data_IF_742884150913
#
_entry.id   IF_742884150913
#
_cell.length_a   1.000
_cell.length_b   1.000
_cell.length_c   1.000
_cell.angle_alpha   90.00
_cell.angle_beta   90.00
_cell.angle_gamma   90.00
#
_symmetry.space_group_name_H-M   'P 1'
#
loop_
_entity.id
_entity.type
_entity.pdbx_description
1 polymer ?
#
# COMPACT_ATOMS: atom_id res chain seq x y z
N UNK A 1 31.62 -18.77 1.57
CA UNK A 1 30.56 -18.00 2.21
C UNK A 1 29.79 -17.21 1.78
N UNK A 2 28.68 -17.71 1.56
CA UNK A 2 27.85 -16.13 1.35
C UNK A 2 27.39 -15.63 2.59
N UNK A 3 27.83 -13.94 2.32
CA UNK A 3 27.47 -13.43 3.67
C UNK A 3 25.94 -12.55 3.22
N UNK A 4 25.14 -12.71 4.25
CA UNK A 4 23.68 -12.04 3.95
C UNK A 4 23.63 -10.72 4.17
N UNK A 5 23.64 -10.21 3.16
CA UNK A 5 23.77 -8.33 3.11
C UNK A 5 22.53 -7.99 3.32
N UNK A 6 21.89 -6.91 3.87
CA UNK A 6 20.54 -6.79 3.76
C UNK A 6 20.36 -5.91 2.84
N UNK A 7 19.74 -5.98 1.63
CA UNK A 7 19.18 -5.10 0.80
C UNK A 7 17.68 -4.33 1.01
N UNK A 8 18.37 -2.88 1.05
CA UNK A 8 17.03 -2.02 0.99
C UNK A 8 16.28 -2.19 0.29
N UNK A 9 14.86 -2.59 0.71
CA UNK A 9 13.42 -2.25 -0.35
C UNK A 9 13.73 -0.91 -1.33
N UNK A 10 13.40 -1.05 -2.16
CA UNK A 10 13.63 0.12 -2.65
C UNK A 10 12.03 0.49 -2.90
N UNK A 11 11.40 1.02 -1.64
CA UNK A 11 10.34 1.61 -2.43
C UNK A 11 10.57 2.94 -2.98
N UNK A 12 9.68 3.28 -3.94
CA UNK A 12 9.49 4.12 -4.02
C UNK A 12 8.57 5.20 -3.72
N UNK A 13 8.50 6.76 -3.57
CA UNK A 13 7.89 7.48 -2.48
C UNK A 13 6.93 8.06 -4.17
N UNK A 14 5.42 7.80 -3.76
CA UNK A 14 4.69 8.85 -5.15
C UNK A 14 3.48 9.36 -4.23
N UNK A 15 3.09 10.49 -5.48
CA UNK A 15 1.98 11.77 -4.77
C UNK A 15 0.85 11.06 -5.59
N UNK A 16 0.02 10.84 -4.99
CA UNK A 16 -1.33 10.54 -5.71
C UNK A 16 -1.82 11.69 -5.40
N UNK A 17 -3.20 12.21 -5.88
CA UNK A 17 -4.10 12.39 -5.81
C UNK A 17 -5.53 11.69 -5.59
N UNK A 18 -6.45 11.73 -4.56
CA UNK A 18 -7.26 11.00 -4.01
C UNK A 18 -8.59 11.88 -3.52
N UNK A 19 -9.85 11.76 -3.55
CA UNK A 19 -10.39 12.71 -2.93
C UNK A 19 -10.85 12.82 -1.70
N UNK A 20 -10.76 13.02 -0.99
CA UNK A 20 -10.91 13.56 0.74
C UNK A 20 -12.10 12.55 0.82
N UNK A 21 -13.11 12.49 1.14
CA UNK A 21 -14.01 11.50 1.27
C UNK A 21 -13.31 9.76 0.95
N UNK A 22 -12.68 9.31 0.31
CA UNK A 22 -12.20 8.47 -0.05
C UNK A 22 -11.01 8.12 0.93
N UNK A 23 -10.48 8.99 1.06
CA UNK A 23 -9.18 9.37 1.82
C UNK A 23 -9.67 9.00 3.34
N UNK A 24 -10.74 9.39 3.76
CA UNK A 24 -11.14 9.38 5.23
C UNK A 24 -11.58 7.73 5.13
N UNK A 25 -12.11 7.04 4.15
CA UNK A 25 -12.76 5.89 4.55
C UNK A 25 -10.94 5.17 4.51
N UNK A 26 -10.49 5.03 3.61
CA UNK A 26 -9.16 4.53 3.97
C UNK A 26 -8.53 4.52 5.44
N UNK A 27 -8.71 5.48 5.32
CA UNK A 27 -8.18 5.94 7.16
C UNK A 27 -8.75 5.10 7.89
N UNK A 28 -9.98 5.24 8.41
CA UNK A 28 -11.03 4.01 9.13
C UNK A 28 -10.84 2.75 8.86
N UNK A 29 -10.54 2.77 7.58
CA UNK A 29 -10.28 0.89 7.60
C UNK A 29 -8.72 0.85 7.94
N UNK A 30 -7.48 1.11 7.81
CA UNK A 30 -6.18 1.16 7.89
C UNK A 30 -6.14 1.20 9.91
N UNK A 31 -7.14 1.82 10.26
CA UNK A 31 -6.81 2.32 11.72
C UNK A 31 -8.07 1.23 12.52
N UNK A 32 -9.18 0.26 11.28
CA UNK A 32 -9.81 -0.87 12.07
C UNK A 32 -8.74 -2.13 11.94
N UNK A 33 -8.27 -2.45 10.91
CA UNK A 33 -7.10 -3.07 10.89
C UNK A 33 -5.50 -3.41 11.28
N UNK A 34 -5.67 -1.94 12.08
CA UNK A 34 -4.38 -1.87 12.87
C UNK A 34 -2.99 -1.73 11.75
N UNK A 35 -2.94 -1.11 10.85
CA UNK A 35 -2.42 -1.17 9.65
C UNK A 35 -1.66 0.34 9.24
N UNK A 36 -0.85 0.54 8.53
CA UNK A 36 -0.84 2.08 8.00
C UNK A 36 -1.31 2.33 6.54
N UNK A 37 -2.04 3.44 6.75
CA UNK A 37 -2.68 4.06 5.45
C UNK A 37 -2.53 3.76 4.22
N UNK A 38 -0.92 3.79 4.58
CA UNK A 38 -0.04 3.37 2.44
C UNK A 38 0.01 1.98 2.58
N UNK A 39 -0.05 0.67 3.61
CA UNK A 39 -0.29 -0.56 3.69
C UNK A 39 -1.67 -0.54 2.79
N UNK A 40 -2.61 -0.08 3.21
CA UNK A 40 -3.64 -0.63 2.69
C UNK A 40 -4.06 -0.19 1.52
N UNK A 41 -3.49 1.53 0.99
CA UNK A 41 -3.45 1.28 0.05
C UNK A 41 -2.91 0.29 -0.84
N UNK A 42 -1.57 0.04 -0.61
CA UNK A 42 -1.08 -1.32 -1.45
C UNK A 42 -1.84 -2.71 -1.38
N UNK A 43 -2.10 -2.99 -0.57
CA UNK A 43 -2.75 -4.32 -0.55
C UNK A 43 -4.24 -3.77 -1.56
N UNK A 44 -4.96 -2.86 -1.56
CA UNK A 44 -6.20 -2.70 -2.66
C UNK A 44 -6.15 -2.74 -3.95
N UNK A 45 -4.40 -1.75 -4.21
CA UNK A 45 -4.29 -1.49 -5.57
C UNK A 45 -3.40 -3.34 -5.85
N UNK A 46 -2.86 -3.43 -5.35
CA UNK A 46 -2.31 -5.10 -5.70
C UNK A 46 -3.69 -6.46 -5.61
N UNK A 47 -4.93 -5.93 -4.63
CA UNK A 47 -5.74 -6.60 -5.06
C UNK A 47 -6.46 -6.26 -6.23
N UNK A 48 -6.48 -4.70 -6.48
CA UNK A 48 -7.59 -4.81 -7.72
C UNK A 48 -6.66 -5.07 -9.20
N UNK A 49 -5.68 -4.66 -9.04
CA UNK A 49 -4.78 -5.44 -10.38
C UNK A 49 -4.65 -7.32 -10.53
N UNK A 50 -4.55 -7.89 -9.45
CA UNK A 50 -4.90 -9.03 -9.40
C UNK A 50 -6.39 -9.91 -10.13
N UNK A 51 -7.37 -9.01 -9.41
CA UNK A 51 -8.73 -9.42 -10.40
C UNK A 51 -8.97 -8.84 -12.06
N UNK A 52 -8.16 -7.82 -11.98
CA UNK A 52 -8.31 -7.21 -13.49
C UNK A 52 -8.23 -8.45 -14.70
N UNK A 53 -8.44 -8.97 -15.40
CA UNK A 53 -8.35 -9.36 -16.88
C UNK A 53 -7.55 -8.98 -17.49
N UNK A 54 -6.31 -9.87 -17.63
CA UNK A 54 -4.98 -8.79 -18.55
C UNK A 54 -5.46 -8.97 -20.22
#
# INVERSE_FOLDING_TARGET
>A
MNTFKPKKAEKEVISIRIDSELLSEVDKTAAKSDISRNELIVQCVEFALSKMEK
#
